data_IF_286616616093
#
_entry.id   IF_286616616093
#
_cell.length_a   1.000
_cell.length_b   1.000
_cell.length_c   1.000
_cell.angle_alpha   90.00
_cell.angle_beta   90.00
_cell.angle_gamma   90.00
#
_symmetry.space_group_name_H-M   'P 1'
#
loop_
_entity.id
_entity.type
_entity.pdbx_description
1 polymer ?
#
# COMPACT_ATOMS: atom_id res chain seq x y z
N UNK A 1 -23.80 5.99 -10.39
CA UNK A 1 -23.81 4.69 -11.53
C UNK A 1 -21.99 5.40 -11.76
N UNK A 2 -20.92 4.27 -12.15
CA UNK A 2 -20.03 4.63 -12.57
C UNK A 2 -19.48 5.57 -14.01
N UNK A 3 -19.18 6.51 -13.93
CA UNK A 3 -18.75 7.06 -15.40
C UNK A 3 -17.82 6.56 -16.00
N UNK A 4 -18.30 6.55 -17.27
CA UNK A 4 -17.23 5.56 -18.36
C UNK A 4 -15.88 5.90 -18.59
N UNK A 5 -15.24 6.62 -16.91
CA UNK A 5 -13.84 6.82 -16.96
C UNK A 5 -13.64 6.69 -15.61
N UNK A 6 -14.02 5.19 -15.22
CA UNK A 6 -13.19 4.65 -13.96
C UNK A 6 -12.26 4.12 -14.29
N UNK A 7 -10.95 4.59 -14.12
CA UNK A 7 -9.64 4.83 -13.96
C UNK A 7 -9.61 3.59 -12.67
N UNK A 8 -9.01 1.88 -13.01
CA UNK A 8 -8.75 1.26 -11.98
C UNK A 8 -7.61 1.99 -11.37
N UNK A 9 -8.23 2.69 -10.15
CA UNK A 9 -7.25 3.26 -9.16
C UNK A 9 -6.35 1.68 -8.55
N UNK A 10 -5.49 1.77 -8.72
CA UNK A 10 -4.03 1.26 -7.08
C UNK A 10 -4.03 0.12 -7.95
N UNK A 11 -4.12 -0.49 -9.06
CA UNK A 11 -3.20 -1.70 -9.64
C UNK A 11 -1.51 -1.87 -9.57
N UNK A 12 -1.15 -1.03 -9.43
CA UNK A 12 0.36 -1.37 -9.86
C UNK A 12 1.21 -1.26 -8.71
N UNK A 13 1.15 -0.86 -7.47
CA UNK A 13 1.78 -0.82 -6.26
C UNK A 13 1.40 -1.04 -4.87
N UNK A 14 1.72 -2.31 -4.49
CA UNK A 14 1.66 -2.65 -2.93
C UNK A 14 1.53 -1.36 -1.91
N UNK A 15 0.65 -1.17 -1.30
CA UNK A 15 0.53 0.56 -0.34
C UNK A 15 -0.46 0.00 0.65
N UNK A 16 -0.01 0.44 2.29
CA UNK A 16 -0.72 0.38 3.00
C UNK A 16 -1.49 1.57 3.06
N UNK A 17 -3.01 1.62 3.27
CA UNK A 17 -4.11 2.48 3.35
C UNK A 17 -3.45 4.24 3.69
N UNK A 18 -3.53 5.46 3.20
CA UNK A 18 -2.95 6.53 3.94
C UNK A 18 -1.96 6.94 4.68
N UNK A 19 -0.71 5.83 3.72
CA UNK A 19 0.40 5.77 4.57
C UNK A 19 1.00 7.35 5.11
N UNK A 20 0.38 8.45 4.47
CA UNK A 20 0.80 9.48 3.67
C UNK A 20 -0.06 10.71 4.92
N UNK A 21 -0.79 9.99 5.91
CA UNK A 21 -1.48 10.95 7.38
C UNK A 21 -0.42 10.97 8.87
N UNK A 22 -0.30 11.99 9.58
CA UNK A 22 0.68 11.59 10.18
C UNK A 22 -0.37 10.78 11.59
N UNK A 23 -1.78 11.53 11.73
CA UNK A 23 -2.88 11.25 12.39
C UNK A 23 -3.40 10.51 11.61
N UNK A 24 -4.48 9.54 12.23
CA UNK A 24 -6.42 9.20 12.00
C UNK A 24 -5.88 8.23 10.56
N UNK A 25 -4.79 7.35 11.04
CA UNK A 25 -4.82 6.41 9.85
C UNK A 25 -5.57 5.31 10.01
N UNK A 26 -6.36 5.06 8.83
CA UNK A 26 -7.32 3.59 9.56
C UNK A 26 -6.55 2.35 9.90
N UNK A 27 -6.56 1.46 11.19
CA UNK A 27 -5.67 0.69 11.54
C UNK A 27 -6.11 -0.01 10.54
N UNK A 28 -7.53 -0.80 10.22
CA UNK A 28 -8.03 -2.07 9.62
C UNK A 28 -8.86 -1.19 8.65
N UNK A 29 -9.14 -2.16 7.23
CA UNK A 29 -10.08 -2.14 6.05
C UNK A 29 -10.23 -3.06 5.90
N UNK A 30 -11.58 -3.00 5.82
CA UNK A 30 -12.76 -4.23 5.38
C UNK A 30 -13.19 -3.58 3.75
N UNK A 31 -13.31 -4.78 2.85
CA UNK A 31 -14.21 -5.01 1.66
C UNK A 31 -15.00 -5.69 1.86
N UNK A 32 -16.17 -5.68 1.35
CA UNK A 32 -17.34 -6.61 0.46
C UNK A 32 -17.23 -6.38 -0.69
N UNK A 33 -16.81 -8.04 -1.14
CA UNK A 33 -17.41 -7.95 -2.86
C UNK A 33 -19.00 -8.15 -3.18
N UNK A 34 -19.42 -7.26 -3.98
CA UNK A 34 -20.77 -7.03 -4.23
C UNK A 34 -20.90 -7.41 -5.95
N UNK A 35 -20.03 -7.32 -6.64
CA UNK A 35 -19.93 -7.57 -8.22
C UNK A 35 -18.38 -7.73 -8.56
N UNK A 36 -18.31 -9.04 -8.62
CA UNK A 36 -17.26 -9.89 -8.71
C UNK A 36 -17.07 -10.45 -10.51
N UNK A 37 -15.84 -9.91 -11.19
CA UNK A 37 -15.58 -10.69 -12.29
C UNK A 37 -14.93 -11.74 -12.40
N UNK A 38 -15.00 -12.76 -13.21
CA UNK A 38 -14.92 -13.97 -13.20
C UNK A 38 -13.88 -14.11 -12.89
N UNK A 39 -12.37 -14.55 -12.40
CA UNK A 39 -11.10 -14.81 -12.44
C UNK A 39 -10.36 -13.63 -12.72
N UNK A 40 -10.90 -12.49 -12.14
CA UNK A 40 -9.98 -10.92 -12.45
C UNK A 40 -10.51 -10.26 -11.06
N UNK A 41 -9.79 -9.83 -10.68
CA UNK A 41 -9.95 -8.09 -9.81
C UNK A 41 -8.99 -8.84 -8.45
N UNK A 42 -8.39 -9.82 -7.76
CA UNK A 42 -7.53 -10.24 -6.88
C UNK A 42 -7.47 -9.28 -5.59
N UNK A 43 -7.55 -9.28 -4.62
CA UNK A 43 -6.69 -8.49 -3.93
C UNK A 43 -4.81 -9.55 -4.06
N UNK A 44 -4.18 -8.07 -3.97
CA UNK A 44 -2.78 -9.50 -3.50
C UNK A 44 -2.22 -8.24 -2.38
N UNK A 45 -1.98 -9.73 -1.41
CA UNK A 45 -1.67 -9.16 -0.41
C UNK A 45 0.28 -9.17 0.33
N UNK A 46 1.09 -8.51 0.77
CA UNK A 46 2.52 -8.97 1.45
C UNK A 46 2.05 -8.78 2.81
N UNK A 47 3.02 -9.69 3.59
CA UNK A 47 3.37 -9.79 4.83
C UNK A 47 4.21 -8.90 5.58
N UNK A 48 4.08 -7.55 5.96
CA UNK A 48 4.89 -7.14 6.57
C UNK A 48 5.98 -7.85 7.77
N UNK A 49 5.26 -8.83 8.42
CA UNK A 49 5.60 -9.71 9.54
C UNK A 49 6.60 -10.56 8.84
N UNK A 50 6.12 -10.88 7.90
CA UNK A 50 7.40 -12.28 7.48
C UNK A 50 8.44 -11.82 6.82
N UNK A 51 7.84 -10.48 5.56
CA UNK A 51 8.82 -9.95 5.30
C UNK A 51 10.35 -9.02 6.15
N UNK A 52 10.10 -8.90 7.34
CA UNK A 52 10.55 -8.18 8.46
C UNK A 52 11.59 -9.65 9.18
N UNK A 53 10.72 -10.62 9.29
CA UNK A 53 11.37 -11.83 9.97
C UNK A 53 12.58 -12.55 8.44
N UNK A 54 12.28 -12.32 7.58
CA UNK A 54 13.39 -12.80 6.85
C UNK A 54 14.09 -11.84 6.04
N UNK A 55 14.35 -10.37 6.87
CA UNK A 55 15.85 -9.85 6.30
C UNK A 55 16.90 -10.32 7.33
N UNK A 56 17.74 -9.96 6.53
CA UNK A 56 19.06 -10.41 6.94
C UNK A 56 19.14 -9.33 8.55
N UNK A 57 19.92 -9.97 9.36
CA UNK A 57 20.36 -9.25 10.70
C UNK A 57 20.91 -7.73 10.86
N UNK A 58 21.84 -7.86 9.88
CA UNK A 58 22.25 -6.29 9.62
C UNK A 58 21.28 -5.18 9.05
N UNK A 59 20.61 -5.98 8.47
CA UNK A 59 19.40 -5.35 7.54
C UNK A 59 18.57 -4.48 8.79
N UNK A 60 18.06 -5.49 9.67
CA UNK A 60 17.22 -5.30 10.82
C UNK A 60 18.01 -4.29 11.89
N UNK A 61 19.19 -4.58 12.00
CA UNK A 61 19.89 -3.49 12.81
C UNK A 61 20.09 -2.32 12.20
N UNK A 62 19.99 -2.11 10.83
CA UNK A 62 20.48 -1.12 10.09
C UNK A 62 18.94 0.15 10.38
N UNK A 63 18.22 -0.56 9.87
CA UNK A 63 16.51 0.24 10.43
C UNK A 63 15.65 -0.10 10.93
N UNK A 64 16.33 -0.51 12.48
CA UNK A 64 15.60 -0.35 13.71
C UNK A 64 15.11 1.12 14.09
N UNK A 65 15.40 1.78 13.71
CA UNK A 65 15.58 3.42 14.25
C UNK A 65 15.51 4.50 12.36
N UNK A 66 14.97 3.47 11.09
CA UNK A 66 14.96 4.38 10.65
C UNK A 66 13.46 4.74 10.28
N UNK A 67 13.55 6.11 9.17
CA UNK A 67 12.27 6.69 9.06
C UNK A 67 11.64 6.82 7.98
N UNK A 68 10.58 6.08 7.01
CA UNK A 68 10.44 6.36 5.80
C UNK A 68 9.33 7.95 5.83
N UNK A 69 9.52 8.12 4.90
CA UNK A 69 8.43 9.58 4.65
C UNK A 69 7.40 9.69 2.93
N UNK A 70 6.39 9.47 3.61
CA UNK A 70 4.98 8.81 3.13
C UNK A 70 4.43 10.43 2.12
N UNK A 71 4.17 9.66 1.16
CA UNK A 71 3.11 11.20 -0.06
C UNK A 71 2.36 10.51 -0.14
N UNK A 72 1.06 12.05 -0.19
CA UNK A 72 -0.14 11.72 -1.37
C UNK A 72 0.21 11.55 -2.45
N UNK A 73 1.30 11.84 -2.96
CA UNK A 73 1.92 12.26 -4.52
C UNK A 73 3.10 10.90 -4.77
N UNK A 74 2.86 9.96 -3.86
CA UNK A 74 3.89 8.75 -4.39
C UNK A 74 3.60 8.37 -5.55
N UNK A 75 4.32 7.34 -5.84
CA UNK A 75 4.15 6.11 -7.08
C UNK A 75 2.54 6.01 -7.69
N UNK A 76 1.87 5.46 -6.35
CA UNK A 76 0.45 5.15 -6.87
C UNK A 76 -0.65 6.36 -7.52
N UNK A 77 0.19 7.35 -7.32
CA UNK A 77 -0.58 8.36 -7.30
C UNK A 77 -0.33 9.77 -9.20
N UNK A 78 0.65 9.03 -9.39
CA UNK A 78 1.35 9.83 -10.48
C UNK A 78 0.30 9.61 -12.08
N UNK A 79 -0.10 8.54 -12.36
CA UNK A 79 -1.10 8.59 -13.14
C UNK A 79 -2.56 9.53 -12.75
N UNK A 80 -2.99 9.24 -12.08
CA UNK A 80 -3.95 10.60 -11.67
C UNK A 80 -3.70 11.49 -11.95
N UNK A 81 -2.80 12.23 -11.03
CA UNK A 81 -2.11 13.42 -11.13
C UNK A 81 -1.61 13.67 -12.49
N UNK A 82 -1.26 13.25 -13.18
CA UNK A 82 -1.04 13.12 -14.74
C UNK A 82 -2.42 13.60 -15.21
N UNK A 83 -3.48 12.51 -15.57
CA UNK A 83 -4.64 13.07 -15.68
C UNK A 83 -5.65 14.44 -15.46
N UNK A 84 -5.26 14.45 -14.11
CA UNK A 84 -6.23 16.21 -13.58
C UNK A 84 -5.56 17.23 -14.14
N UNK A 85 -4.25 16.92 -14.28
CA UNK A 85 -3.54 18.07 -14.88
C UNK A 85 -3.67 18.44 -16.16
N UNK A 86 -3.48 17.52 -17.06
CA UNK A 86 -3.89 17.05 -18.66
C UNK A 86 -5.24 17.82 -18.83
N UNK A 87 -6.30 17.39 -18.18
CA UNK A 87 -8.18 18.19 -17.64
C UNK A 87 -8.22 19.41 -17.26
N UNK A 88 -6.82 20.13 -16.87
CA UNK A 88 -7.24 21.27 -16.15
C UNK A 88 -7.38 21.31 -14.79
N UNK A 89 -7.73 20.27 -13.93
CA UNK A 89 -8.56 19.86 -12.86
C UNK A 89 -7.02 20.14 -11.75
N UNK A 90 -7.44 21.35 -10.86
CA UNK A 90 -6.69 21.56 -9.64
C UNK A 90 -6.93 20.04 -8.91
N UNK A 91 -5.24 19.76 -8.66
CA UNK A 91 -4.89 18.70 -7.90
C UNK A 91 -4.78 18.60 -6.75
N UNK A 92 -5.46 17.94 -5.51
CA UNK A 92 -6.07 18.17 -4.16
C UNK A 92 -4.06 18.19 -3.34
N UNK A 93 -4.17 19.22 -2.49
CA UNK A 93 -3.35 19.30 -1.57
C UNK A 93 -2.11 18.11 -1.42
N UNK A 94 -1.38 18.40 -1.49
CA UNK A 94 -0.09 16.95 -1.53
C UNK A 94 -0.28 17.00 0.26
N UNK A 95 -0.44 15.40 0.93
CA UNK A 95 0.07 15.17 2.21
C UNK A 95 1.35 14.76 2.24
N UNK A 96 1.60 14.65 3.54
CA UNK A 96 3.10 14.02 3.58
C UNK A 96 3.06 13.55 4.84
N UNK A 97 3.43 12.35 5.19
CA UNK A 97 4.00 12.40 7.25
C UNK A 97 5.42 11.07 6.41
N UNK A 98 5.77 11.50 8.19
CA UNK A 98 6.69 10.74 8.35
C UNK A 98 6.68 9.80 9.58
N UNK A 99 6.72 8.24 9.15
CA UNK A 99 6.80 6.74 10.03
C UNK A 99 7.79 5.84 9.97
N UNK A 100 8.36 5.42 11.85
CA UNK A 100 9.11 4.04 11.29
C UNK A 100 8.97 3.42 10.21
N UNK A 101 9.62 2.43 9.23
CA UNK A 101 9.58 1.30 8.77
C UNK A 101 9.28 0.59 9.27
N UNK A 102 9.73 0.30 10.59
CA UNK A 102 9.33 -0.97 11.58
C UNK A 102 8.46 -0.80 12.60
N UNK A 103 7.24 -1.56 12.49
CA UNK A 103 6.32 -1.39 13.54
C UNK A 103 6.59 -2.46 14.40
N UNK A 104 6.03 -2.21 15.58
CA UNK A 104 5.84 -3.72 16.41
C UNK A 104 4.27 -3.30 16.90
N UNK A 105 4.11 -4.67 16.84
CA UNK A 105 2.67 -5.24 16.95
C UNK A 105 2.27 -6.51 17.71
N UNK A 106 1.73 -6.32 18.41
CA UNK A 106 1.52 -8.04 19.85
C UNK A 106 2.37 -7.97 19.80
N UNK A 107 3.49 -7.51 19.99
CA UNK A 107 5.48 -8.04 20.36
C UNK A 107 5.93 -8.88 19.04
N UNK A 108 5.38 -8.39 17.61
CA UNK A 108 6.29 -9.18 16.60
C UNK A 108 6.54 -7.62 15.51
N UNK A 109 7.59 -7.50 15.31
CA UNK A 109 8.21 -6.70 14.29
C UNK A 109 7.37 -6.84 13.07
N UNK A 110 6.85 -5.52 12.05
CA UNK A 110 6.53 -5.66 11.09
C UNK A 110 6.98 -4.36 10.22
N UNK A 111 7.72 -4.60 8.81
CA UNK A 111 7.94 -3.61 7.87
C UNK A 111 6.66 -2.81 7.63
N UNK A 112 6.78 -1.35 7.46
CA UNK A 112 5.46 -0.63 7.42
C UNK A 112 6.32 0.12 5.94
N UNK A 113 6.44 -0.14 4.74
CA UNK A 113 6.83 0.15 3.85
C UNK A 113 6.13 1.09 2.58
N UNK A 114 4.73 0.62 2.57
CA UNK A 114 3.57 1.31 1.26
C UNK A 114 4.71 1.94 -0.05
N UNK A 115 5.38 0.98 -1.10
CA UNK A 115 5.47 1.10 -2.10
C UNK A 115 5.12 2.56 -3.03
N UNK A 116 3.65 2.14 -2.81
CA UNK A 116 2.90 3.18 -3.40
C UNK A 116 2.74 4.92 -3.06
N UNK A 117 3.42 4.88 -2.04
CA UNK A 117 3.39 6.18 -1.00
C UNK A 117 5.00 6.85 -0.66
N UNK A 118 5.64 5.39 -0.09
CA UNK A 118 6.99 5.80 -0.13
C UNK A 118 7.99 6.69 -0.97
N UNK A 119 8.34 8.11 -0.24
CA UNK A 119 9.15 8.48 -1.22
C UNK A 119 10.53 8.19 -1.09
N UNK A 120 10.95 8.56 0.62
CA UNK A 120 12.39 8.45 1.18
C UNK A 120 12.77 7.51 2.39
N UNK A 121 13.65 7.06 2.44
CA UNK A 121 13.93 6.22 3.95
C UNK A 121 15.43 7.16 4.33
N UNK A 122 14.84 7.69 5.42
CA UNK A 122 16.24 8.83 6.64
C UNK A 122 16.58 7.48 7.27
N UNK A 123 17.91 7.42 7.33
CA UNK A 123 18.68 6.91 8.30
C UNK A 123 19.68 7.62 9.14
N UNK A 124 19.82 8.24 10.51
CA UNK A 124 20.58 8.78 10.55
C UNK A 124 20.43 10.82 9.83
N UNK A 125 19.35 10.71 9.89
CA UNK A 125 19.26 12.13 8.96
C UNK A 125 19.71 12.03 7.70
N UNK A 126 19.97 11.48 7.25
CA UNK A 126 20.68 11.13 5.76
C UNK A 126 19.58 10.01 5.11
N UNK A 127 19.45 10.79 3.79
CA UNK A 127 18.79 9.49 2.67
C UNK A 127 19.25 8.51 2.41
N UNK A 128 19.10 7.12 2.35
CA UNK A 128 19.30 5.97 1.66
C UNK A 128 18.26 5.25 0.79
N UNK A 129 18.78 5.64 -0.64
CA UNK A 129 18.14 5.19 -1.66
C UNK A 129 18.20 4.14 -2.20
N UNK A 130 19.35 3.36 -1.42
CA UNK A 130 19.59 2.13 -2.06
C UNK A 130 19.08 1.01 -1.02
N UNK A 131 18.75 1.51 0.04
CA UNK A 131 18.29 0.61 0.93
C UNK A 131 16.66 0.73 1.03
N UNK A 132 16.17 1.98 0.39
CA UNK A 132 14.49 2.43 -0.16
C UNK A 132 14.28 1.23 -1.48
N UNK A 133 15.31 1.16 -1.83
CA UNK A 133 14.91 -0.01 -3.33
C UNK A 133 15.11 -1.15 -3.14
N UNK A 134 16.07 -1.60 -2.15
CA UNK A 134 16.32 -2.92 -1.65
C UNK A 134 14.78 -3.70 -0.64
N UNK A 135 14.28 -2.72 -0.06
CA UNK A 135 13.22 -2.57 0.78
C UNK A 135 11.52 -3.12 -0.04
N UNK A 136 11.49 -1.79 -0.85
CA UNK A 136 10.93 -2.41 -2.03
C UNK A 136 10.95 -3.49 -2.97
N UNK A 137 11.85 -3.71 -3.00
CA UNK A 137 11.98 -5.48 -4.19
C UNK A 137 11.56 -6.37 -3.01
N UNK A 138 11.90 -6.04 -1.68
CA UNK A 138 12.05 -7.21 -0.82
C UNK A 138 10.75 -7.71 -0.32
N UNK A 139 9.96 -6.68 0.00
CA UNK A 139 8.54 -6.77 0.19
C UNK A 139 7.33 -7.43 -1.18
N UNK A 140 8.31 -7.19 -2.20
CA UNK A 140 7.13 -7.54 -3.63
C UNK A 140 7.81 -8.88 -3.74
N UNK A 141 8.57 -9.97 -3.01
CA UNK A 141 9.15 -11.11 -3.01
C UNK A 141 7.77 -11.93 -3.07
N UNK A 142 7.38 -13.30 -4.00
CA UNK A 142 6.51 -14.20 -3.98
C UNK A 142 6.29 -15.23 -2.78
N UNK A 143 7.38 -15.11 -2.08
CA UNK A 143 7.40 -15.92 -0.74
C UNK A 143 6.38 -14.78 0.75
N UNK A 144 6.43 -13.63 0.11
CA UNK A 144 5.75 -12.81 0.53
C UNK A 144 4.36 -12.40 0.38
N UNK A 145 3.62 -12.67 -0.69
CA UNK A 145 2.67 -12.36 -2.08
C UNK A 145 1.75 -13.66 -1.16
N UNK A 146 0.73 -13.03 -1.04
CA UNK A 146 -0.75 -14.00 -1.11
C UNK A 146 -2.08 -13.14 -2.16
N UNK A 147 -2.42 -14.11 -2.89
CA UNK A 147 -3.57 -13.90 -4.03
C UNK A 147 -4.87 -14.03 -3.63
N UNK A 148 -6.20 -13.10 -2.88
CA UNK A 148 -6.84 -14.01 -2.90
C UNK A 148 -8.34 -13.14 -3.80
N UNK A 149 -8.67 -14.54 -4.45
CA UNK A 149 -9.77 -14.47 -5.34
C UNK A 149 -11.12 -14.26 -4.77
N UNK A 150 -11.69 -12.99 -5.16
CA UNK A 150 -13.35 -13.01 -4.66
C UNK A 150 -14.21 -13.29 -5.02
N UNK A 151 -15.17 -14.45 -3.95
CA UNK A 151 -16.36 -14.25 -4.24
C UNK A 151 -17.03 -13.24 -4.06
N UNK A 152 -18.82 -13.62 -4.92
CA UNK A 152 -19.90 -12.46 -4.02
C UNK A 152 -20.23 -12.36 -2.86
N UNK A 153 -20.44 -11.82 -2.04
CA UNK A 153 -20.37 -11.42 -0.63
C UNK A 153 -19.28 -12.04 0.29
N UNK A 154 -18.11 -11.99 -0.24
CA UNK A 154 -16.86 -12.19 0.64
C UNK A 154 -16.65 -10.87 1.25
N UNK A 155 -16.52 -10.95 2.73
CA UNK A 155 -15.85 -9.99 3.32
C UNK A 155 -14.57 -10.32 3.87
N UNK A 156 -13.81 -8.96 3.37
CA UNK A 156 -12.15 -9.53 3.93
C UNK A 156 -11.74 -7.94 4.86
N UNK A 157 -10.89 -8.42 5.84
CA UNK A 157 -10.77 -7.69 6.88
C UNK A 157 -9.00 -7.46 6.93
N UNK A 158 -8.30 -6.29 6.86
CA UNK A 158 -6.95 -6.69 6.80
C UNK A 158 -6.07 -5.45 8.09
N UNK A 159 -5.05 -5.56 8.21
CA UNK A 159 -4.34 -4.56 9.31
C UNK A 159 -3.33 -3.69 8.61
N UNK A 160 -3.61 -1.74 8.35
CA UNK A 160 -3.10 -1.77 7.63
C UNK A 160 -1.43 -1.79 8.52
N UNK A 161 -1.64 -1.58 9.39
CA UNK A 161 0.35 -1.38 10.23
C UNK A 161 0.65 -2.60 9.41
N UNK A 162 0.74 -3.91 9.12
CA UNK A 162 1.11 -5.07 9.21
C UNK A 162 1.39 -5.55 7.17
N UNK A 163 0.16 -5.39 6.83
CA UNK A 163 -0.30 -5.99 5.49
C UNK A 163 -0.23 -5.02 4.66
N UNK A 164 0.83 -5.30 3.63
CA UNK A 164 0.76 -4.17 2.45
C UNK A 164 -0.59 -4.49 1.17
N UNK A 165 -1.73 -4.31 0.25
CA UNK A 165 -2.01 -4.44 -0.53
C UNK A 165 -2.07 -3.99 -2.03
N UNK A 166 -2.06 -4.24 -3.04
CA UNK A 166 -2.90 -3.92 -4.23
C UNK A 166 -4.11 -4.83 -4.49
N UNK A 167 -4.51 -3.90 -5.65
CA UNK A 167 -5.54 -4.73 -6.88
C UNK A 167 -4.54 -5.46 -7.85
N UNK A 168 -5.14 -6.62 -8.14
CA UNK A 168 -5.08 -6.91 -9.57
C UNK A 168 -5.41 -6.44 -10.78
N UNK A 169 -5.13 -6.39 -11.84
CA UNK A 169 -5.50 -5.93 -12.93
C UNK A 169 -7.01 -6.44 -13.68
N UNK A 170 -7.73 -5.55 -13.78
CA UNK A 170 -9.19 -5.88 -14.46
C UNK A 170 -9.08 -5.58 -16.16
N UNK A 171 -9.51 -6.22 -16.76
CA UNK A 171 -9.49 -5.56 -18.05
C UNK A 171 -10.95 -6.50 -18.72
N UNK A 172 -11.70 -5.23 -19.54
CA UNK A 172 -12.97 -5.08 -19.88
C UNK A 172 -14.58 -6.12 -19.17
N UNK A 173 -14.46 -5.65 -17.23
CA UNK A 173 -15.24 -5.86 -16.68
C UNK A 173 -15.37 -5.19 -15.75
N UNK A 174 -16.69 -5.14 -14.83
CA UNK A 174 -17.08 -4.47 -13.83
C UNK A 174 -16.29 -5.28 -12.59
N UNK A 175 -16.19 -4.30 -11.92
CA UNK A 175 -16.11 -4.97 -10.06
C UNK A 175 -16.33 -3.64 -9.54
N UNK A 176 -17.38 -3.93 -8.32
CA UNK A 176 -18.14 -3.43 -7.60
C UNK A 176 -17.37 -3.97 -6.22
N UNK A 177 -16.80 -2.93 -4.90
CA UNK A 177 -16.75 -3.17 -3.99
C UNK A 177 -17.26 -2.24 -3.20
N UNK A 178 -17.79 -2.76 -1.75
CA UNK A 178 -18.06 -1.75 -0.48
C UNK A 178 -16.80 -1.64 0.28
N UNK A 179 -16.04 -0.38 0.32
CA UNK A 179 -15.19 -0.60 1.07
C UNK A 179 -15.36 0.29 2.43
N UNK A 180 -14.68 -0.31 3.92
CA UNK A 180 -14.74 0.69 5.35
C UNK A 180 -13.99 0.60 5.92
N UNK A 181 -13.20 1.76 5.96
CA UNK A 181 -11.75 1.75 7.47
C UNK A 181 -11.91 1.85 8.42
N UNK A 182 -11.65 1.48 9.06
CA UNK A 182 -11.41 1.65 10.94
C UNK A 182 -10.25 2.16 11.78
N UNK A 183 -10.33 3.11 12.13
CA UNK A 183 -8.93 3.80 12.85
C UNK A 183 -9.10 2.94 14.41
#
# INVERSE_FOLDING_TARGET
>A
KPTDKSIAFGGSYLHQDTSYLAKNRPRYTMLMGIEIPKGQGNTIFSSGFNAYRKLPDNIKENIKDAIGIFSSAGPISKTRRELEARAGVKSAKVLEAEHPIVHEVNGQKSLYISPGHLMKIIINGKEDEDLKKYLINHVNKEEFIFSYEWGKGDVVVWDNLTVMHKASEIKNCTRIMHRITIK
#
